data_IF_973603156615
#
_entry.id   IF_973603156615
#
_cell.length_a   1.000
_cell.length_b   1.000
_cell.length_c   1.000
_cell.angle_alpha   90.00
_cell.angle_beta   90.00
_cell.angle_gamma   90.00
#
_symmetry.space_group_name_H-M   'P 1'
#
loop_
_entity.id
_entity.type
_entity.pdbx_description
1 polymer ?
#
# COMPACT_ATOMS: atom_id res chain seq x y z
N UNK A 1 17.30 -3.15 -21.11
CA UNK A 1 16.88 -1.83 -20.42
C UNK A 1 15.65 -2.12 -20.23
N UNK A 2 14.73 -2.12 -21.26
CA UNK A 2 13.15 -2.64 -21.08
C UNK A 2 12.53 -3.17 -20.28
N UNK A 3 13.03 -5.07 -20.13
CA UNK A 3 12.84 -5.70 -19.03
C UNK A 3 13.34 -5.27 -17.61
N UNK A 4 13.84 -4.60 -17.53
CA UNK A 4 14.23 -4.23 -15.82
C UNK A 4 13.45 -3.08 -15.46
N UNK A 5 13.08 -1.96 -16.27
CA UNK A 5 11.52 -1.02 -16.08
C UNK A 5 10.32 -1.86 -16.01
N UNK A 6 9.83 -2.44 -16.78
CA UNK A 6 9.33 -3.70 -16.67
C UNK A 6 8.68 -5.07 -15.48
N UNK A 7 10.06 -5.65 -14.97
CA UNK A 7 9.97 -5.71 -13.88
C UNK A 7 9.62 -5.19 -12.67
N UNK A 8 10.91 -3.67 -12.56
CA UNK A 8 9.95 -2.68 -11.49
C UNK A 8 8.43 -2.52 -11.55
N UNK A 9 8.21 -2.44 -12.48
CA UNK A 9 6.60 -1.93 -12.90
C UNK A 9 6.02 -3.04 -11.88
N UNK A 10 6.23 -4.30 -12.32
CA UNK A 10 5.18 -5.27 -11.95
C UNK A 10 5.79 -5.50 -10.35
N UNK A 11 7.18 -5.08 -9.93
CA UNK A 11 7.35 -5.13 -8.42
C UNK A 11 7.04 -4.09 -7.38
N UNK A 12 6.50 -3.15 -7.94
CA UNK A 12 6.17 -2.02 -7.23
C UNK A 12 4.43 -2.16 -7.01
N UNK A 13 3.39 -2.49 -8.54
CA UNK A 13 2.37 -2.66 -8.24
C UNK A 13 1.96 -4.14 -7.22
N UNK A 14 3.26 -5.64 -7.07
CA UNK A 14 2.99 -5.95 -6.50
C UNK A 14 3.18 -5.38 -5.11
N UNK A 15 3.85 -4.36 -4.68
CA UNK A 15 4.08 -4.03 -3.06
C UNK A 15 2.87 -3.13 -2.93
N UNK A 16 2.28 -1.98 -3.81
CA UNK A 16 0.94 -1.29 -3.69
C UNK A 16 -0.24 -2.57 -2.81
N UNK A 17 -0.48 -3.64 -3.70
CA UNK A 17 -1.39 -4.41 -3.16
C UNK A 17 -0.95 -4.91 -1.61
N UNK A 18 0.35 -5.59 -1.49
CA UNK A 18 0.58 -5.79 0.00
C UNK A 18 0.24 -4.31 0.98
N UNK A 19 0.73 -3.43 0.28
CA UNK A 19 0.01 -2.48 1.29
C UNK A 19 -1.25 -2.29 1.44
N UNK A 20 -2.04 -2.02 0.56
CA UNK A 20 -3.49 -2.02 0.87
C UNK A 20 -4.13 -2.95 1.73
N UNK A 21 -3.43 -4.69 1.49
CA UNK A 21 -4.25 -5.75 1.67
C UNK A 21 -4.06 -5.59 3.49
N UNK A 22 -2.64 -5.36 4.01
CA UNK A 22 -2.21 -4.77 5.74
C UNK A 22 -3.25 -4.03 5.50
N UNK A 23 -3.20 -2.55 5.19
CA UNK A 23 -4.26 -1.38 5.86
C UNK A 23 -5.31 -1.96 5.94
N UNK A 24 -6.14 -2.92 4.92
CA UNK A 24 -7.52 -3.79 4.92
C UNK A 24 -7.35 -4.45 6.15
N UNK A 25 -6.62 -5.51 6.55
CA UNK A 25 -5.90 -6.57 7.62
C UNK A 25 -6.14 -5.63 9.10
N UNK A 26 -5.60 -4.62 9.25
CA UNK A 26 -5.11 -3.51 10.09
C UNK A 26 -6.55 -3.07 10.49
N UNK A 27 -6.83 -2.64 9.49
CA UNK A 27 -8.73 -1.83 9.94
C UNK A 27 -9.77 -2.97 10.13
N UNK A 28 -9.80 -4.37 10.04
CA UNK A 28 -10.60 -5.31 10.38
C UNK A 28 -9.83 -5.41 12.19
N UNK A 29 -8.91 -5.87 12.11
CA UNK A 29 -8.46 -6.22 13.41
C UNK A 29 -8.55 -4.84 14.80
N UNK A 30 -8.69 -3.90 14.56
CA UNK A 30 -9.12 -2.66 15.17
C UNK A 30 -10.54 -2.76 15.45
N UNK A 31 -11.60 -3.24 14.46
CA UNK A 31 -12.87 -2.95 14.88
C UNK A 31 -12.84 -4.71 15.94
N UNK A 32 -12.12 -5.33 15.60
CA UNK A 32 -12.68 -6.45 16.42
C UNK A 32 -12.20 -5.73 17.91
N UNK A 33 -10.38 -5.32 17.96
CA UNK A 33 -10.35 -4.98 19.27
C UNK A 33 -10.98 -4.16 19.81
N UNK A 34 -11.53 -3.21 19.04
CA UNK A 34 -12.61 -1.76 19.87
C UNK A 34 -14.21 -2.21 20.05
N UNK A 35 -14.52 -3.65 19.20
CA UNK A 35 -15.86 -4.71 20.13
C UNK A 35 -15.41 -5.00 20.93
N UNK A 36 -14.19 -5.30 21.43
CA UNK A 36 -13.78 -6.11 22.82
C UNK A 36 -13.45 -5.21 23.87
N UNK A 37 -13.70 -3.97 23.15
CA UNK A 37 -13.68 -3.07 24.34
C UNK A 37 -12.10 -2.69 24.39
N UNK A 38 -11.01 -2.67 24.05
CA UNK A 38 -9.84 -2.44 23.75
C UNK A 38 -9.31 -1.33 22.88
N UNK A 39 -9.73 -0.11 23.18
CA UNK A 39 -9.82 0.87 22.38
C UNK A 39 -8.56 1.57 22.09
N UNK A 40 -7.58 1.24 23.03
CA UNK A 40 -6.15 1.70 22.98
C UNK A 40 -5.19 0.60 22.01
N UNK A 41 -5.68 -0.71 21.83
CA UNK A 41 -5.08 -0.81 20.72
C UNK A 41 -6.28 -0.98 19.34
N UNK A 42 -7.30 -0.52 19.53
CA UNK A 42 -7.89 -0.30 18.04
C UNK A 42 -7.01 1.01 17.59
N UNK A 43 -6.91 2.02 17.81
CA UNK A 43 -6.31 3.22 17.90
C UNK A 43 -4.53 2.79 17.01
N UNK A 44 -3.67 2.04 18.02
CA UNK A 44 -2.97 1.58 17.56
C UNK A 44 -3.02 0.82 15.94
N UNK A 45 -3.58 0.12 16.10
CA UNK A 45 -3.97 -0.86 14.40
C UNK A 45 -4.00 0.01 13.46
N UNK A 46 -5.16 1.56 13.86
CA UNK A 46 -5.91 2.32 13.05
C UNK A 46 -4.61 2.91 12.21
N UNK A 47 -3.43 3.12 13.31
CA UNK A 47 -2.34 4.29 12.87
C UNK A 47 -1.42 3.27 12.21
N UNK A 48 -1.27 1.90 12.35
CA UNK A 48 -0.62 1.00 11.55
C UNK A 48 -1.53 1.18 9.98
N UNK A 49 -2.84 0.93 10.04
CA UNK A 49 -3.63 0.85 8.90
C UNK A 49 -3.18 2.18 7.94
N UNK A 50 -3.74 2.99 8.58
CA UNK A 50 -3.41 4.90 7.83
C UNK A 50 -1.71 4.27 7.58
N UNK A 51 -0.39 4.18 8.08
CA UNK A 51 0.19 3.85 7.89
C UNK A 51 0.73 3.42 6.13
N UNK A 52 0.26 1.79 6.30
CA UNK A 52 0.20 1.32 5.42
C UNK A 52 -0.65 1.87 3.74
N UNK A 53 -1.70 2.38 4.27
CA UNK A 53 -2.28 2.91 3.59
C UNK A 53 -1.46 4.35 2.49
N UNK A 54 -0.60 5.11 3.13
CA UNK A 54 -0.22 6.39 2.81
C UNK A 54 0.67 5.68 1.54
N UNK A 55 1.69 4.72 2.21
CA UNK A 55 2.53 3.85 1.62
C UNK A 55 2.24 3.16 0.28
N UNK A 56 0.97 2.45 0.33
CA UNK A 56 -0.11 2.34 -1.09
C UNK A 56 0.20 3.85 -2.30
N UNK A 57 -0.52 4.99 -1.45
CA UNK A 57 -0.44 5.51 -2.31
C UNK A 57 1.14 6.18 -2.94
N UNK A 58 1.57 6.41 -1.81
CA UNK A 58 3.24 6.74 -2.36
C UNK A 58 3.89 5.80 -3.72
N UNK A 59 3.71 4.27 -3.07
CA UNK A 59 4.23 3.08 -4.53
C UNK A 59 3.29 3.70 -6.04
N UNK A 60 2.00 3.85 -5.53
CA UNK A 60 1.24 3.93 -6.44
C UNK A 60 1.65 5.27 -7.30
N UNK A 61 2.01 6.43 -6.73
CA UNK A 61 2.53 7.48 -7.59
C UNK A 61 3.44 7.30 -8.81
N UNK A 62 4.41 6.42 -7.73
CA UNK A 62 5.81 6.07 -8.30
C UNK A 62 5.24 5.03 -9.93
N UNK A 63 4.54 4.17 -9.43
CA UNK A 63 4.00 3.40 -10.47
C UNK A 63 3.36 4.56 -12.05
N UNK A 64 2.81 5.18 -11.70
CA UNK A 64 2.44 6.36 -12.25
C UNK A 64 3.40 7.16 -13.55
N UNK A 65 4.44 7.56 -12.44
CA UNK A 65 6.08 8.12 -13.53
C UNK A 65 6.67 7.15 -14.40
N UNK A 66 6.43 6.31 -13.52
CA UNK A 66 7.07 4.70 -14.15
C UNK A 66 6.33 4.79 -15.89
N UNK A 67 5.47 4.76 -15.80
CA UNK A 67 4.74 4.70 -16.53
C UNK A 67 4.73 5.89 -17.66
N UNK A 68 4.50 7.16 -17.30
CA UNK A 68 4.79 8.24 -17.76
C UNK A 68 6.06 7.91 -18.64
N UNK A 69 7.19 7.51 -18.00
CA UNK A 69 8.75 7.51 -18.68
C UNK A 69 8.50 6.56 -19.64
N UNK A 70 8.12 5.49 -19.29
CA UNK A 70 8.25 4.07 -20.49
C UNK A 70 7.20 4.38 -21.37
N UNK A 71 5.93 5.31 -21.72
CA UNK A 71 5.71 5.67 -22.62
C UNK A 71 5.84 6.73 -23.74
N UNK A 72 6.61 7.43 -23.01
CA UNK A 72 7.21 8.75 -23.69
C UNK A 72 8.46 7.96 -24.48
N UNK A 73 9.26 7.38 -24.36
CA UNK A 73 10.25 6.42 -24.29
C UNK A 73 10.21 5.72 -25.93
N UNK A 74 8.99 5.88 -26.49
CA UNK A 74 8.65 4.48 -27.45
C UNK A 74 8.06 5.23 -28.11
#
# INVERSE_FOLDING_TARGET
MTSEIEKLHMKLRAAVLVHENLAGDCGRLARISESEGDTQAADIILSIARFHRVRALEVSSNIDALTALMTRSR
#
